data_IF_041224292589
#
_entry.id   IF_041224292589
#
_cell.length_a   1.000
_cell.length_b   1.000
_cell.length_c   1.000
_cell.angle_alpha   90.00
_cell.angle_beta   90.00
_cell.angle_gamma   90.00
#
_symmetry.space_group_name_H-M   'P 1'
#
loop_
_entity.id
_entity.type
_entity.pdbx_description
1 polymer ?
#
# COMPACT_ATOMS: atom_id res chain seq x y z
N UNK A 1 3.44 10.45 1.26
CA UNK A 1 4.52 10.74 2.53
C UNK A 1 4.65 10.01 3.65
N UNK A 2 4.97 9.14 4.21
CA UNK A 2 4.54 8.58 5.40
C UNK A 2 5.46 9.26 6.88
N UNK A 3 5.11 9.05 7.98
CA UNK A 3 5.77 9.75 9.47
C UNK A 3 7.37 8.84 9.02
N UNK A 4 7.60 8.14 8.78
CA UNK A 4 8.75 7.00 9.08
C UNK A 4 10.06 7.71 8.11
N UNK A 5 9.23 8.23 6.83
CA UNK A 5 10.32 8.69 5.68
C UNK A 5 9.98 10.12 6.13
N UNK A 6 9.76 11.30 6.38
CA UNK A 6 9.18 12.21 7.11
C UNK A 6 10.44 12.35 7.73
N UNK A 7 10.63 11.40 9.04
CA UNK A 7 11.43 11.48 9.99
C UNK A 7 12.88 11.29 9.29
N UNK A 8 13.26 10.61 8.73
CA UNK A 8 14.66 9.85 8.01
C UNK A 8 14.77 11.31 7.25
N UNK A 9 14.76 11.95 6.94
CA UNK A 9 14.58 13.20 5.65
C UNK A 9 15.33 13.82 7.03
N UNK A 10 14.64 14.05 7.87
CA UNK A 10 15.67 15.27 9.30
C UNK A 10 16.47 14.64 9.63
N UNK A 11 17.28 13.64 9.27
CA UNK A 11 18.41 13.25 9.91
C UNK A 11 19.57 14.13 9.22
N UNK A 12 20.56 13.56 9.50
CA UNK A 12 22.33 14.54 9.06
C UNK A 12 22.15 13.31 7.85
N UNK A 13 22.83 14.17 6.66
CA UNK A 13 23.31 13.28 5.42
C UNK A 13 23.94 11.75 5.51
N UNK A 14 24.49 11.88 6.66
CA UNK A 14 25.57 10.63 6.71
C UNK A 14 24.67 9.52 7.61
N UNK A 15 23.50 9.73 8.13
CA UNK A 15 22.79 9.00 9.05
C UNK A 15 21.52 8.87 8.27
N UNK A 16 21.07 9.58 7.46
CA UNK A 16 19.75 9.50 6.17
C UNK A 16 19.83 8.70 5.34
N UNK A 17 20.80 8.71 4.71
CA UNK A 17 21.62 7.65 3.93
C UNK A 17 21.41 6.08 4.11
N UNK A 18 21.96 5.95 5.04
CA UNK A 18 21.78 4.79 5.82
C UNK A 18 20.23 3.74 6.09
N UNK A 19 19.80 4.98 6.52
CA UNK A 19 18.00 4.84 7.42
C UNK A 19 17.21 4.68 5.87
N UNK A 20 17.44 5.54 4.93
CA UNK A 20 16.79 5.08 3.63
C UNK A 20 16.81 4.20 3.13
N UNK A 21 18.32 3.27 2.87
CA UNK A 21 18.49 2.14 2.21
C UNK A 21 17.75 1.26 2.92
N UNK A 22 17.84 1.05 4.50
CA UNK A 22 17.34 -0.06 5.38
C UNK A 22 15.82 0.35 4.85
N UNK A 23 15.04 1.64 4.75
CA UNK A 23 13.45 1.56 4.58
C UNK A 23 13.23 1.43 3.58
N UNK A 24 14.15 1.33 2.38
CA UNK A 24 13.73 0.75 0.77
C UNK A 24 13.90 -0.59 0.78
N UNK A 25 14.98 -1.06 1.52
CA UNK A 25 14.90 -2.87 1.34
C UNK A 25 14.09 -3.51 2.72
N UNK A 26 13.19 -2.60 3.62
CA UNK A 26 12.24 -3.45 3.96
C UNK A 26 10.78 -3.03 3.25
N UNK A 27 10.71 -2.25 2.57
CA UNK A 27 9.53 -2.16 1.82
C UNK A 27 9.57 -2.67 0.26
N UNK A 28 10.93 -3.80 0.32
CA UNK A 28 11.21 -4.76 -1.23
C UNK A 28 11.28 -3.92 -2.31
N UNK A 29 12.08 -2.24 -2.17
CA UNK A 29 12.60 -1.68 -3.14
C UNK A 29 13.73 -1.88 -3.67
N UNK A 30 13.82 -1.90 -4.49
CA UNK A 30 15.41 -1.68 -5.77
C UNK A 30 16.54 -1.31 -5.16
N UNK A 31 17.65 -1.19 -4.82
CA UNK A 31 18.50 -0.26 -4.64
C UNK A 31 19.89 -0.12 -5.24
N UNK A 32 19.19 -1.07 -6.86
CA UNK A 32 19.77 -0.68 -7.93
C UNK A 32 19.95 0.93 -8.90
N UNK A 33 20.91 1.02 -9.33
CA UNK A 33 21.33 2.61 -9.86
C UNK A 33 21.07 3.92 -8.65
N UNK A 34 21.37 3.79 -7.66
CA UNK A 34 21.23 4.63 -6.64
C UNK A 34 22.21 5.85 -6.52
N UNK A 35 23.76 4.72 -6.84
CA UNK A 35 24.59 5.64 -7.27
C UNK A 35 24.83 6.10 -8.77
N UNK A 36 25.41 7.55 -8.76
CA UNK A 36 25.47 7.97 -10.11
C UNK A 36 27.00 7.40 -10.65
N UNK A 37 27.33 7.39 -11.76
CA UNK A 37 28.94 7.37 -12.60
C UNK A 37 29.66 7.39 -11.80
N UNK A 38 29.63 8.80 -11.12
CA UNK A 38 30.73 9.51 -9.68
C UNK A 38 30.95 8.64 -8.38
N UNK A 39 29.84 7.63 -8.37
CA UNK A 39 29.67 7.27 -7.15
C UNK A 39 28.72 7.82 -5.93
N UNK A 40 28.03 8.86 -6.30
CA UNK A 40 27.14 10.20 -5.84
C UNK A 40 25.85 9.25 -5.81
N UNK A 41 25.39 9.24 -4.11
CA UNK A 41 24.26 8.41 -3.81
C UNK A 41 23.31 9.82 -4.53
N UNK A 42 22.16 8.92 -5.26
CA UNK A 42 21.21 9.99 -5.78
C UNK A 42 19.92 9.57 -4.55
N UNK A 43 20.02 10.24 -3.59
CA UNK A 43 18.71 10.53 -2.63
C UNK A 43 17.77 10.74 -3.20
N UNK A 44 17.49 11.62 -3.84
CA UNK A 44 16.07 12.39 -4.42
C UNK A 44 15.15 10.64 -5.44
N UNK A 45 16.29 10.20 -6.51
CA UNK A 45 15.71 8.88 -6.84
C UNK A 45 15.22 7.56 -5.95
N UNK A 46 16.19 7.54 -4.76
CA UNK A 46 15.68 6.68 -3.76
C UNK A 46 14.03 6.70 -2.83
N UNK A 47 13.86 8.46 -2.78
CA UNK A 47 13.01 8.90 -2.21
C UNK A 47 11.81 8.68 -3.18
N UNK A 48 11.97 8.75 -4.22
CA UNK A 48 10.89 8.91 -5.10
C UNK A 48 10.36 7.29 -5.18
N UNK A 49 11.81 6.04 -5.27
CA UNK A 49 10.89 5.18 -5.30
C UNK A 49 10.67 4.59 -4.04
N UNK A 50 10.89 5.08 -2.75
CA UNK A 50 9.86 4.56 -1.34
C UNK A 50 8.69 4.93 -1.28
N UNK A 51 8.46 6.48 -1.89
CA UNK A 51 6.90 7.02 -1.88
C UNK A 51 6.01 6.59 -2.97
N UNK A 52 6.87 5.76 -4.26
CA UNK A 52 5.84 4.60 -5.20
C UNK A 52 5.38 3.70 -4.45
N UNK A 53 6.35 2.69 -3.87
CA UNK A 53 6.42 1.72 -3.35
C UNK A 53 5.61 1.58 -2.06
N UNK A 54 5.02 3.29 -0.82
CA UNK A 54 4.41 3.43 -0.17
C UNK A 54 2.49 3.33 -0.54
N UNK A 55 2.61 3.79 -1.98
CA UNK A 55 1.58 4.32 -2.57
C UNK A 55 0.78 2.66 -2.80
N UNK A 56 1.77 1.76 -3.85
CA UNK A 56 1.51 0.63 -4.15
C UNK A 56 1.23 -0.31 -3.01
N UNK A 57 1.18 -0.29 -1.70
CA UNK A 57 1.16 -0.57 -1.05
C UNK A 57 0.00 -0.50 -0.35
N UNK A 58 -0.36 0.74 -0.10
CA UNK A 58 -1.91 1.40 0.56
C UNK A 58 -3.08 0.93 -0.85
N UNK A 59 -2.54 0.86 -1.34
CA UNK A 59 -3.63 0.63 -2.83
C UNK A 59 -3.82 -0.51 -3.02
N UNK A 60 -3.05 -1.90 -2.59
CA UNK A 60 -3.08 -3.10 -3.06
C UNK A 60 -4.00 -3.40 -1.40
N UNK A 61 -3.89 -2.99 -0.58
CA UNK A 61 -4.43 -3.22 0.62
C UNK A 61 -5.98 -2.92 0.58
N UNK A 62 -6.16 -1.59 -0.03
CA UNK A 62 -7.94 -0.86 -0.80
C UNK A 62 -8.21 -2.11 -1.59
N UNK A 63 -7.76 -2.40 -2.45
CA UNK A 63 -8.42 -3.58 -3.75
C UNK A 63 -8.84 -4.70 -2.64
N UNK A 64 -8.05 -5.11 -1.68
CA UNK A 64 -8.28 -6.17 -1.01
C UNK A 64 -9.63 -5.99 -0.21
N UNK A 65 -9.54 -4.49 0.75
CA UNK A 65 -11.01 -4.50 1.24
C UNK A 65 -12.76 -4.08 0.46
N UNK A 66 -11.81 -3.67 -0.85
CA UNK A 66 -13.02 -3.30 -2.05
C UNK A 66 -13.63 -5.04 -2.41
N UNK A 67 -12.75 -5.77 -2.66
CA UNK A 67 -13.19 -6.99 -3.14
C UNK A 67 -14.35 -8.01 -2.32
N UNK A 68 -13.69 -7.58 -0.75
CA UNK A 68 -14.80 -8.07 0.51
C UNK A 68 -15.76 -7.70 0.22
N UNK A 69 -15.62 -6.42 0.05
CA UNK A 69 -17.36 -5.41 0.09
C UNK A 69 -17.90 -5.96 -0.73
N UNK A 70 -17.23 -6.26 -2.10
CA UNK A 70 -18.25 -6.89 -3.27
C UNK A 70 -18.72 -8.53 -2.75
N UNK A 71 -18.30 -9.47 -2.46
CA UNK A 71 -18.49 -10.36 -1.99
C UNK A 71 -20.00 -10.03 -1.43
N UNK A 72 -19.62 -9.39 0.20
CA UNK A 72 -20.79 -8.94 1.23
C UNK A 72 -21.90 -8.53 0.64
N UNK A 73 -21.68 -7.61 -0.44
CA UNK A 73 -22.68 -6.84 -1.28
C UNK A 73 -23.82 -8.57 -1.92
N UNK A 74 -23.26 -8.93 -2.47
CA UNK A 74 -23.66 -10.13 -3.55
C UNK A 74 -24.72 -11.03 -2.25
N UNK A 75 -23.48 -11.34 -1.23
CA UNK A 75 -24.08 -12.32 -0.41
C UNK A 75 -25.72 -11.41 0.22
N UNK A 76 -25.56 -10.04 0.79
CA UNK A 76 -26.82 -9.58 1.41
C UNK A 76 -27.99 -9.28 0.21
N UNK A 77 -27.46 -9.37 -1.25
CA UNK A 77 -28.89 -9.33 -2.07
C UNK A 77 -29.47 -10.41 -2.45
N UNK A 78 -28.78 -11.46 -2.36
CA UNK A 78 -29.09 -13.04 -2.62
C UNK A 78 -29.93 -13.18 -1.39
N UNK A 79 -29.80 -13.33 0.18
CA UNK A 79 -30.35 -13.11 1.14
C UNK A 79 -31.62 -12.66 1.40
N UNK A 80 -31.65 -11.52 0.60
CA UNK A 80 -32.47 -10.30 0.80
C UNK A 80 -33.53 -11.21 -0.30
N UNK A 81 -33.23 -11.41 -1.62
CA UNK A 81 -34.63 -12.64 -1.98
C UNK A 81 -34.99 -13.35 -1.82
N UNK A 82 -34.29 -14.70 -1.33
CA UNK A 82 -34.22 -15.56 -0.30
C UNK A 82 -35.59 -15.41 0.75
N UNK A 83 -35.42 -14.40 1.36
CA UNK A 83 -36.19 -13.95 2.33
C UNK A 83 -37.22 -13.79 1.71
N UNK A 84 -37.62 -12.68 0.85
CA UNK A 84 -38.59 -12.25 0.20
C UNK A 84 -39.58 -13.59 -0.19
N UNK A 85 -38.90 -14.78 -0.92
CA UNK A 85 -39.09 -15.64 -1.92
C UNK A 85 -39.81 -16.63 -0.37
N UNK A 86 -39.09 -17.34 0.26
CA UNK A 86 -39.97 -17.85 1.37
C UNK A 86 -41.12 -17.27 2.37
N UNK A 87 -40.96 -15.53 3.08
CA UNK A 87 -42.08 -14.69 3.37
C UNK A 87 -43.33 -15.32 2.27
N UNK A 88 -43.48 -14.90 0.92
CA UNK A 88 -44.36 -15.30 0.42
C UNK A 88 -44.73 -16.59 0.19
N UNK A 89 -44.20 -17.71 0.28
CA UNK A 89 -44.55 -19.16 0.70
C UNK A 89 -45.51 -19.13 2.07
N UNK A 90 -45.10 -18.46 3.04
CA UNK A 90 -45.63 -18.24 4.60
C UNK A 90 -47.22 -18.01 4.58
N UNK A 91 -47.34 -16.91 4.00
CA UNK A 91 -48.99 -16.55 3.82
C UNK A 91 -49.79 -17.17 2.94
N UNK A 92 -50.65 -17.65 3.67
CA UNK A 92 -51.64 -18.64 3.18
C UNK A 92 -52.77 -17.69 2.00
#
# INVERSE_FOLDING_TARGET
MSLKLRKIMRLKKDEREIELRKYAQALGVSLQGISDSDGRFLEQELVERIINAERSLREHRLWIVALISSIASLLSALAAWIAVLANKKLLP
#
